data_IF_665296288854
#
_entry.id   IF_665296288854
#
_cell.length_a   1.000
_cell.length_b   1.000
_cell.length_c   1.000
_cell.angle_alpha   90.00
_cell.angle_beta   90.00
_cell.angle_gamma   90.00
#
_symmetry.space_group_name_H-M   'P 1'
#
loop_
_entity.id
_entity.type
_entity.pdbx_description
1 polymer ?
#
# COMPACT_ATOMS: atom_id res chain seq x y z
N UNK A 1 -29.24 -22.31 -14.37
CA UNK A 1 -28.71 -20.66 -14.30
C UNK A 1 -27.64 -21.00 -13.80
N UNK A 2 -26.10 -20.95 -13.73
CA UNK A 2 -24.98 -20.86 -13.24
C UNK A 2 -25.02 -19.42 -12.76
N UNK A 3 -24.58 -19.56 -10.89
CA UNK A 3 -24.17 -17.93 -10.35
C UNK A 3 -23.36 -18.03 -11.11
N UNK A 4 -22.94 -16.89 -11.81
CA UNK A 4 -21.65 -15.76 -12.13
C UNK A 4 -20.97 -15.64 -10.89
N UNK A 5 -19.88 -16.52 -10.57
CA UNK A 5 -19.22 -16.06 -9.37
C UNK A 5 -18.55 -15.02 -9.16
N UNK A 6 -17.67 -14.36 -8.18
CA UNK A 6 -16.97 -13.13 -8.59
C UNK A 6 -15.70 -13.06 -9.79
N UNK A 7 -15.78 -12.09 -10.98
CA UNK A 7 -15.22 -12.21 -11.90
C UNK A 7 -14.03 -12.64 -11.42
N UNK A 8 -13.27 -13.29 -12.65
CA UNK A 8 -11.78 -13.63 -12.55
C UNK A 8 -10.92 -12.16 -12.48
N UNK A 9 -10.94 -11.35 -11.86
CA UNK A 9 -9.67 -10.47 -11.81
C UNK A 9 -8.75 -11.32 -12.29
N UNK A 10 -8.12 -10.62 -13.27
CA UNK A 10 -6.39 -11.05 -13.79
C UNK A 10 -5.26 -10.63 -12.89
N UNK A 11 -5.72 -9.89 -12.25
CA UNK A 11 -4.63 -9.61 -11.37
C UNK A 11 -5.30 -8.91 -9.88
N UNK A 12 -5.38 -9.89 -8.90
CA UNK A 12 -6.14 -9.15 -7.81
C UNK A 12 -4.97 -8.84 -6.72
N UNK A 13 -5.29 -7.89 -6.31
CA UNK A 13 -4.47 -7.41 -5.50
C UNK A 13 -4.65 -8.33 -4.01
N UNK A 14 -4.21 -9.52 -4.26
CA UNK A 14 -4.27 -10.41 -2.79
C UNK A 14 -2.93 -10.42 -1.49
N UNK A 15 -1.95 -9.39 -2.14
CA UNK A 15 -0.98 -9.33 -0.93
C UNK A 15 -1.15 -8.89 -0.10
N UNK A 16 -1.96 -8.45 0.72
CA UNK A 16 -2.03 -8.06 2.50
C UNK A 16 -0.80 -7.91 3.18
N UNK A 17 -0.35 -6.81 2.84
CA UNK A 17 1.08 -6.42 4.03
C UNK A 17 0.41 -6.47 4.72
N UNK A 18 0.61 -6.40 6.03
CA UNK A 18 0.65 -6.27 7.85
C UNK A 18 1.77 -5.87 7.96
N UNK A 19 1.83 -4.59 8.27
CA UNK A 19 3.28 -4.08 8.92
C UNK A 19 3.23 -3.41 10.64
N UNK A 20 3.46 -4.19 11.75
CA UNK A 20 3.55 -2.97 13.04
C UNK A 20 4.35 -1.88 12.85
N UNK A 21 3.57 -0.37 13.04
CA UNK A 21 4.50 0.34 13.17
C UNK A 21 4.24 0.74 14.20
N UNK A 22 5.42 1.74 15.13
CA UNK A 22 5.27 2.01 16.46
C UNK A 22 4.57 3.33 16.15
N UNK A 23 3.85 4.21 17.27
CA UNK A 23 2.54 5.32 17.25
C UNK A 23 3.54 6.88 16.55
N UNK A 24 5.15 6.58 16.89
CA UNK A 24 5.85 7.54 15.72
C UNK A 24 5.56 7.70 14.39
N UNK A 25 6.10 6.12 14.24
CA UNK A 25 6.50 6.01 12.90
C UNK A 25 5.24 6.33 11.98
N UNK A 26 3.68 5.78 12.92
CA UNK A 26 2.50 6.00 12.41
C UNK A 26 2.14 7.67 12.10
N UNK A 27 2.14 8.47 12.68
CA UNK A 27 2.18 9.74 12.93
C UNK A 27 3.17 10.06 11.74
N UNK A 28 4.20 10.28 11.50
CA UNK A 28 5.07 10.48 10.73
C UNK A 28 4.69 10.29 9.10
N UNK A 29 4.09 8.95 8.90
CA UNK A 29 3.85 8.41 8.03
C UNK A 29 2.02 9.31 7.87
N UNK A 30 1.24 9.59 8.88
CA UNK A 30 0.16 10.08 8.39
C UNK A 30 0.44 11.60 8.07
N UNK A 31 1.26 12.50 8.84
CA UNK A 31 1.92 13.89 8.35
C UNK A 31 2.27 13.76 6.73
N UNK A 32 3.24 13.11 6.36
CA UNK A 32 3.62 12.68 4.60
C UNK A 32 2.40 12.31 3.89
N UNK A 33 1.81 11.61 3.98
CA UNK A 33 0.36 11.22 3.70
C UNK A 33 -0.77 12.30 3.21
N UNK A 34 -0.70 13.13 4.34
CA UNK A 34 -1.40 14.60 4.43
C UNK A 34 -1.15 15.29 3.74
N UNK A 35 0.29 15.93 3.73
CA UNK A 35 1.23 17.12 3.06
C UNK A 35 1.26 16.55 1.16
N UNK A 36 1.25 15.43 1.00
CA UNK A 36 1.51 14.52 -0.44
C UNK A 36 -0.32 14.47 -0.81
N UNK A 37 -1.15 14.45 0.22
CA UNK A 37 -2.87 13.81 -0.41
C UNK A 37 -2.59 12.23 -0.86
N UNK A 38 -2.05 11.23 -0.20
CA UNK A 38 -1.71 10.68 -0.45
C UNK A 38 -2.30 9.46 0.55
N UNK A 39 -2.98 8.29 0.19
CA UNK A 39 -3.00 7.58 1.52
C UNK A 39 -1.87 6.73 1.47
N UNK A 40 -2.14 6.32 3.02
CA UNK A 40 -1.07 5.41 3.27
C UNK A 40 -0.24 4.56 2.68
N UNK A 41 -1.35 3.72 1.92
CA UNK A 41 -0.88 2.70 1.09
C UNK A 41 -0.42 2.82 -0.26
N UNK A 42 -0.64 4.69 -0.53
CA UNK A 42 0.28 4.59 -1.44
C UNK A 42 1.81 5.52 -1.21
N UNK A 43 1.54 5.96 0.31
CA UNK A 43 2.50 6.26 0.68
C UNK A 43 3.79 5.30 0.94
N UNK A 44 3.32 3.89 1.79
CA UNK A 44 4.11 2.66 1.51
C UNK A 44 4.62 1.91 0.13
N UNK A 45 3.79 2.02 -0.60
CA UNK A 45 4.11 2.12 -2.03
C UNK A 45 5.83 2.49 -2.43
N UNK A 46 5.26 4.39 -2.42
CA UNK A 46 6.29 5.14 -3.04
C UNK A 46 7.52 4.60 -2.40
N UNK A 47 7.58 4.08 -0.96
CA UNK A 47 8.28 3.68 0.10
C UNK A 47 9.29 2.92 -0.22
N UNK A 48 8.44 1.44 -1.12
CA UNK A 48 9.13 0.81 -1.74
C UNK A 48 9.60 0.71 -3.14
N UNK A 49 8.84 1.83 -4.08
CA UNK A 49 9.77 2.20 -5.30
C UNK A 49 10.85 2.74 -5.21
N UNK A 50 10.90 3.10 -3.98
CA UNK A 50 12.30 4.50 -3.42
C UNK A 50 13.22 3.22 -3.26
N UNK A 51 12.77 2.37 -2.39
CA UNK A 51 14.00 1.52 -1.67
C UNK A 51 14.39 0.55 -3.07
N UNK A 52 13.58 -0.10 -3.82
CA UNK A 52 14.10 -0.51 -5.18
C UNK A 52 15.34 0.13 -5.78
N UNK A 53 14.81 1.72 -6.16
CA UNK A 53 15.79 2.53 -6.99
C UNK A 53 16.73 2.70 -6.23
N UNK A 54 16.58 2.83 -4.95
CA UNK A 54 18.58 2.71 -4.01
C UNK A 54 19.15 1.68 -4.07
N UNK A 55 18.12 0.14 -4.62
CA UNK A 55 19.02 -0.94 -4.65
C UNK A 55 19.21 -1.63 -5.75
N UNK A 56 19.56 0.00 -6.68
CA UNK A 56 19.69 -0.21 -8.44
C UNK A 56 21.17 0.20 -8.54
#
# INVERSE_FOLDING_TARGET
MAKVGRPKIENPKVNKISVRLSDEEHEKLIEFAKEHSMTKAEVFKKGLEILYKQCK
#
